data_IF_503541039303
#
_entry.id   IF_503541039303
#
_cell.length_a   1.000
_cell.length_b   1.000
_cell.length_c   1.000
_cell.angle_alpha   90.00
_cell.angle_beta   90.00
_cell.angle_gamma   90.00
#
_symmetry.space_group_name_H-M   'P 1'
#
loop_
_entity.id
_entity.type
_entity.pdbx_description
1 polymer ?
#
# COMPACT_ATOMS: atom_id res chain seq x y z
N UNK A 1 7.01 16.66 8.46
CA UNK A 1 7.56 15.99 8.73
C UNK A 1 8.09 14.63 7.94
N UNK A 2 9.36 14.71 8.46
CA UNK A 2 10.48 13.88 7.83
C UNK A 2 10.09 12.70 8.47
N UNK A 3 9.43 12.35 9.45
CA UNK A 3 8.81 10.87 9.71
C UNK A 3 8.68 10.28 8.73
N UNK A 4 7.59 10.60 7.91
CA UNK A 4 6.83 9.54 7.46
C UNK A 4 7.78 9.01 6.41
N UNK A 5 8.82 10.03 5.83
CA UNK A 5 9.80 9.78 4.93
C UNK A 5 10.58 8.56 5.23
N UNK A 6 10.90 8.56 6.61
CA UNK A 6 11.95 7.65 7.52
C UNK A 6 11.16 6.51 7.24
N UNK A 7 9.82 6.29 8.14
CA UNK A 7 9.48 5.49 8.05
C UNK A 7 8.49 5.00 7.14
N UNK A 8 7.92 5.22 6.48
CA UNK A 8 7.78 4.83 5.00
C UNK A 8 8.58 4.75 3.55
N UNK A 9 9.13 4.19 3.39
CA UNK A 9 10.12 4.38 2.78
C UNK A 9 9.24 4.18 0.94
N UNK A 10 9.61 4.39 -0.22
CA UNK A 10 8.91 4.14 -1.34
C UNK A 10 9.53 2.11 -1.44
N UNK A 11 8.81 1.35 -1.68
CA UNK A 11 9.03 -0.02 -2.09
C UNK A 11 8.84 -0.86 -0.48
N UNK A 12 8.59 -0.46 0.11
CA UNK A 12 8.46 -1.19 1.82
C UNK A 12 7.26 -1.44 1.41
N UNK A 13 6.76 -3.22 1.68
CA UNK A 13 5.91 -3.53 1.88
C UNK A 13 5.72 -3.12 3.53
N UNK A 14 4.66 -3.32 3.46
CA UNK A 14 3.96 -2.61 4.81
C UNK A 14 2.66 -3.85 4.85
N UNK A 15 1.82 -3.90 6.15
CA UNK A 15 0.52 -4.70 5.95
C UNK A 15 -0.42 -3.25 6.94
N UNK A 16 -1.84 -4.00 7.23
CA UNK A 16 -2.51 -2.68 7.69
C UNK A 16 -4.10 -3.15 7.44
N UNK A 17 -4.91 -2.55 8.11
CA UNK A 17 -6.36 -3.39 7.85
C UNK A 17 -7.12 -2.32 7.36
N UNK A 18 -8.00 -2.74 6.33
CA UNK A 18 -8.80 -1.64 5.83
C UNK A 18 -10.19 -1.00 6.66
N UNK A 19 -9.67 0.52 6.17
CA UNK A 19 -10.63 1.03 7.30
C UNK A 19 -12.24 1.92 6.64
N UNK A 20 -12.20 2.14 5.39
CA UNK A 20 -12.77 2.53 4.62
C UNK A 20 -13.19 2.87 2.91
N UNK A 21 -14.24 2.63 2.20
CA UNK A 21 -14.28 2.62 1.25
C UNK A 21 -14.65 3.96 0.49
N UNK A 22 -13.87 4.69 -0.61
CA UNK A 22 -14.56 5.68 -1.39
C UNK A 22 -14.55 5.17 -2.76
N UNK A 23 -15.08 6.49 -3.68
CA UNK A 23 -15.31 6.02 -4.75
C UNK A 23 -13.46 6.05 -5.63
N UNK A 24 -12.80 6.67 -4.65
CA UNK A 24 -11.74 6.56 -5.81
C UNK A 24 -10.35 5.54 -5.04
N UNK A 25 -10.74 4.86 -3.96
CA UNK A 25 -9.77 3.93 -3.69
C UNK A 25 -10.43 4.08 -1.96
N UNK A 26 -8.98 3.18 -1.01
CA UNK A 26 -9.38 2.41 -0.05
C UNK A 26 -8.52 2.91 1.09
N UNK A 27 -9.14 3.08 2.35
CA UNK A 27 -8.31 3.71 3.32
C UNK A 27 -7.99 2.46 3.90
N UNK A 28 -6.95 2.71 3.86
CA UNK A 28 -6.88 1.56 5.03
C UNK A 28 -5.53 2.22 6.56
N UNK A 29 -5.47 1.51 7.49
CA UNK A 29 -5.00 1.44 8.87
C UNK A 29 -3.66 0.56 9.00
N UNK A 30 -2.46 2.04 8.82
CA UNK A 30 -1.17 1.19 9.40
C UNK A 30 -0.77 1.19 10.39
N UNK A 31 -1.55 1.31 11.69
CA UNK A 31 -1.05 1.79 12.57
C UNK A 31 -0.64 2.97 13.21
N UNK A 32 -1.25 3.70 12.96
CA UNK A 32 -0.55 4.83 13.62
C UNK A 32 -1.69 5.51 13.06
N UNK A 33 -2.52 6.65 14.44
CA UNK A 33 -3.29 7.17 14.38
C UNK A 33 -3.31 8.66 13.42
N UNK A 34 -1.67 9.49 13.24
CA UNK A 34 -1.99 10.49 12.55
C UNK A 34 -1.35 10.27 11.10
N UNK A 35 -1.58 8.70 10.68
CA UNK A 35 -0.67 8.80 9.02
C UNK A 35 -1.93 7.61 8.83
N UNK A 36 -2.48 7.88 7.06
CA UNK A 36 -3.47 7.04 6.98
C UNK A 36 -3.04 6.45 5.31
N UNK A 37 -3.45 5.26 5.31
CA UNK A 37 -2.65 4.56 3.85
C UNK A 37 -3.59 4.72 2.94
N UNK A 38 -3.22 4.51 2.27
CA UNK A 38 -4.67 4.97 0.69
C UNK A 38 -4.47 4.28 -0.61
N UNK A 39 -4.83 3.22 -1.18
CA UNK A 39 -4.71 2.17 -2.15
C UNK A 39 -5.49 2.76 -2.92
N UNK A 40 -5.12 3.63 -3.90
CA UNK A 40 -5.96 4.66 -5.45
C UNK A 40 -6.59 3.48 -5.68
N UNK A 41 -7.73 3.71 -6.22
CA UNK A 41 -8.68 2.55 -7.13
C UNK A 41 -8.01 2.05 -8.57
N UNK A 42 -6.98 2.98 -8.77
CA UNK A 42 -5.84 2.30 -10.33
C UNK A 42 -4.46 1.74 -9.42
N UNK A 43 -4.47 1.23 -8.03
CA UNK A 43 -3.62 1.03 -7.41
C UNK A 43 -3.82 -0.55 -7.37
N UNK A 44 -4.68 -1.47 -7.72
CA UNK A 44 -5.07 -2.58 -7.47
C UNK A 44 -5.11 -4.02 -8.38
N UNK A 45 -5.01 -3.33 -9.93
CA UNK A 45 -5.00 -4.44 -11.03
C UNK A 45 -3.77 -3.57 -12.03
N UNK A 46 -3.15 -4.49 -12.25
CA UNK A 46 -2.41 -4.14 -13.85
C UNK A 46 -2.90 -4.03 -14.78
N UNK A 47 -3.82 -4.63 -15.16
CA UNK A 47 -4.99 -4.43 -16.35
C UNK A 47 -6.26 -4.51 -15.56
N UNK A 48 -6.99 -3.78 -16.83
CA UNK A 48 -8.32 -3.56 -16.53
C UNK A 48 -9.28 -2.76 -15.57
N UNK A 49 -9.99 -3.11 -15.33
CA UNK A 49 -11.16 -1.73 -14.72
C UNK A 49 -11.08 -2.26 -13.52
N UNK A 50 -10.99 -1.45 -11.85
CA UNK A 50 -11.15 -1.82 -10.74
C UNK A 50 -12.56 -0.76 -10.59
N UNK A 51 -13.60 -1.90 -9.80
CA UNK A 51 -14.83 -1.08 -9.46
C UNK A 51 -14.65 -1.31 -7.79
N UNK A 52 -15.40 0.18 -7.35
CA UNK A 52 -15.09 -0.19 -5.69
C UNK A 52 -16.45 -1.60 -5.31
N UNK A 53 -16.80 -2.35 -5.95
CA UNK A 53 -17.98 -3.89 -5.35
C UNK A 53 -16.15 -4.73 -5.07
N UNK A 54 -15.66 -4.56 -6.61
CA UNK A 54 -13.94 -5.34 -6.11
C UNK A 54 -13.41 -5.34 -4.60
N UNK A 55 -13.32 -4.02 -3.94
CA UNK A 55 -12.41 -4.02 -3.02
C UNK A 55 -12.46 -4.52 -1.82
N UNK A 56 -11.22 -5.32 -1.27
CA UNK A 56 -11.40 -5.64 0.11
C UNK A 56 -12.43 -5.52 1.12
N UNK A 57 -12.89 -6.48 1.76
CA UNK A 57 -13.64 -5.30 3.06
C UNK A 57 -13.49 -4.80 3.52
N UNK A 58 -14.36 -3.58 4.59
CA UNK A 58 -13.78 -3.42 5.40
C UNK A 58 -13.36 -3.95 6.85
N UNK A 59 -11.92 -4.36 7.29
CA UNK A 59 -11.60 -5.25 8.65
C UNK A 59 -11.00 -6.02 8.28
N UNK A 60 -10.47 -5.98 6.84
CA UNK A 60 -9.48 -7.28 6.19
C UNK A 60 -8.09 -7.02 6.21
N UNK A 61 -7.03 -7.32 6.46
CA UNK A 61 -5.64 -7.18 6.28
C UNK A 61 -5.59 -7.12 5.15
N UNK A 62 -4.61 -6.49 4.49
CA UNK A 62 -4.07 -5.90 3.19
C UNK A 62 -2.72 -6.40 3.32
N UNK A 63 -1.66 -6.51 2.68
CA UNK A 63 -0.20 -5.91 2.64
C UNK A 63 -0.07 -5.51 1.20
N UNK A 64 0.40 -4.28 1.43
CA UNK A 64 0.98 -3.52 -0.03
C UNK A 64 2.05 -2.96 -0.11
N UNK A 65 2.35 -2.04 -0.87
CA UNK A 65 3.72 -2.05 -1.16
C UNK A 65 3.38 -0.15 -1.27
N UNK A 66 4.27 0.67 -0.47
CA UNK A 66 4.42 2.10 -0.21
C UNK A 66 5.09 2.70 -1.85
N UNK A 67 4.22 3.52 -1.95
CA UNK A 67 4.51 4.02 -3.44
C UNK A 67 5.41 5.35 -3.63
N UNK A 68 4.22 6.08 -2.45
CA UNK A 68 4.65 7.46 -2.47
C UNK A 68 3.94 7.69 -1.33
N UNK A 69 4.22 9.41 -0.63
CA UNK A 69 3.28 9.94 -0.03
C UNK A 69 3.50 11.45 -0.31
N UNK A 70 2.06 12.25 0.67
CA UNK A 70 2.22 13.16 0.42
C UNK A 70 3.11 14.13 1.70
N UNK A 71 3.63 15.30 1.79
CA UNK A 71 4.66 16.19 2.35
C UNK A 71 3.64 17.13 3.27
N UNK A 72 2.55 17.23 2.95
CA UNK A 72 1.55 18.26 3.65
C UNK A 72 0.81 17.50 4.54
N UNK A 73 -0.01 18.62 5.56
CA UNK A 73 -0.35 18.24 6.66
C UNK A 73 -1.78 16.78 6.49
N UNK A 74 -2.00 16.55 5.37
CA UNK A 74 -2.79 15.17 5.38
C UNK A 74 -2.20 14.19 5.88
N UNK A 75 -0.71 14.06 5.57
CA UNK A 75 0.12 12.99 6.59
C UNK A 75 -0.31 11.44 5.71
N UNK A 76 -0.27 11.26 4.25
CA UNK A 76 -1.03 10.13 3.91
C UNK A 76 0.33 9.08 3.29
N UNK A 77 0.28 8.24 3.12
CA UNK A 77 1.20 7.04 2.14
C UNK A 77 0.28 6.33 1.22
N UNK A 78 0.81 6.53 0.17
CA UNK A 78 0.10 5.84 -0.90
C UNK A 78 1.07 4.29 -1.00
N UNK A 79 -0.52 3.76 -1.21
CA UNK A 79 0.13 2.32 -1.06
C UNK A 79 -0.64 1.43 -2.60
N UNK A 80 -0.09 0.21 -3.04
CA UNK A 80 -0.12 -0.02 -3.99
C UNK A 80 -0.45 -1.98 -3.84
N UNK A 81 -1.41 -2.42 -4.43
CA UNK A 81 -1.63 -3.73 -4.40
C UNK A 81 -2.08 -4.34 -5.99
N UNK A 82 -1.18 -3.77 -6.97
CA UNK A 82 -0.55 -4.21 -7.77
C UNK A 82 0.13 -5.27 -7.88
N UNK A 83 -0.26 -6.45 -8.46
CA UNK A 83 0.43 -7.61 -8.62
C UNK A 83 2.11 -7.59 -8.72
N UNK A 84 2.77 -6.56 -10.01
CA UNK A 84 3.33 -6.36 -10.15
C UNK A 84 4.16 -5.87 -9.63
N UNK A 85 3.98 -4.60 -8.77
CA UNK A 85 4.37 -4.09 -7.76
C UNK A 85 4.55 -4.70 -6.48
N UNK A 86 3.93 -5.42 -6.20
CA UNK A 86 3.72 -6.69 -4.88
C UNK A 86 4.86 -7.74 -5.16
N UNK A 87 4.70 -7.95 -6.23
CA UNK A 87 6.00 -9.17 -6.87
C UNK A 87 7.34 -8.67 -7.26
N UNK A 88 7.32 -7.29 -7.15
CA UNK A 88 9.02 -6.95 -6.92
C UNK A 88 9.10 -7.06 -5.72
N UNK A 89 8.37 -6.64 -4.98
CA UNK A 89 8.86 -6.28 -3.24
C UNK A 89 9.09 -7.33 -3.13
N UNK A 90 7.96 -8.75 -3.32
CA UNK A 90 8.40 -10.09 -2.61
C UNK A 90 9.79 -10.58 -3.32
N UNK A 91 10.44 -10.15 -4.21
CA UNK A 91 11.60 -10.46 -5.00
C UNK A 91 12.44 -9.82 -4.28
N UNK A 92 12.61 -8.79 -4.42
CA UNK A 92 13.04 -8.08 -3.29
C UNK A 92 13.85 -8.48 -1.87
N UNK A 93 12.88 -9.03 -1.29
CA UNK A 93 13.00 -9.98 -0.06
C UNK A 93 13.47 -11.48 0.00
N UNK A 94 13.26 -11.56 -1.30
CA UNK A 94 13.88 -12.97 -1.33
C UNK A 94 15.43 -13.01 -1.88
N UNK A 95 15.54 -12.16 -2.43
CA UNK A 95 16.68 -12.20 -2.97
C UNK A 95 18.15 -13.05 -2.41
N UNK A 96 18.66 -12.52 -1.03
CA UNK A 96 19.31 -13.05 -0.32
C UNK A 96 19.21 -14.48 -0.32
N UNK A 97 18.15 -15.15 -0.18
CA UNK A 97 17.58 -16.63 -0.12
C UNK A 97 18.14 -16.72 -1.37
N UNK A 98 17.63 -16.55 -2.20
CA UNK A 98 18.19 -16.69 -3.89
C UNK A 98 19.36 -16.70 -4.02
N UNK A 99 19.93 -16.31 -3.73
CA UNK A 99 21.24 -15.63 -4.29
C UNK A 99 22.39 -17.09 -3.42
N UNK A 100 21.77 -17.64 -2.70
CA UNK A 100 22.77 -19.11 -2.53
C UNK A 100 23.22 -20.04 -3.34
N UNK A 101 21.61 -19.98 -4.29
CA UNK A 101 22.38 -20.76 -5.67
C UNK A 101 23.37 -20.64 -6.40
#
# INVERSE_FOLDING_TARGET
MTKIKSKYQVGKLIYGVVEAHTPFGVFVDIGEAEVKGLIQITDFLDTGSMTPEMYPEIGSSVGSVVVGYTEDERNQVWLSVKPSVLQKSLVKLKLPASTQI
#
